data_IF_666234134913
#
_entry.id   IF_666234134913
#
_cell.length_a   1.000
_cell.length_b   1.000
_cell.length_c   1.000
_cell.angle_alpha   90.00
_cell.angle_beta   90.00
_cell.angle_gamma   90.00
#
_symmetry.space_group_name_H-M   'P 1'
#
loop_
_entity.id
_entity.type
_entity.pdbx_description
1 polymer ?
#
# COMPACT_ATOMS: atom_id res chain seq x y z
N UNK A 1 1.93 6.96 -22.27
CA UNK A 1 1.42 8.36 -21.90
C UNK A 1 0.76 9.20 -23.09
N UNK A 2 1.47 9.60 -24.43
CA UNK A 2 1.20 10.97 -25.38
C UNK A 2 -0.18 10.44 -25.81
N UNK A 3 -0.66 8.29 -26.07
CA UNK A 3 -1.62 8.60 -26.43
C UNK A 3 -2.75 8.33 -25.13
N UNK A 4 -2.73 8.39 -23.68
CA UNK A 4 -3.29 8.34 -22.77
C UNK A 4 -4.08 9.86 -22.49
N UNK A 5 -3.06 10.89 -23.43
CA UNK A 5 -2.95 12.43 -23.04
C UNK A 5 -3.95 12.93 -24.72
N UNK A 6 -3.98 12.31 -25.47
CA UNK A 6 -5.07 12.49 -26.28
C UNK A 6 -6.19 11.78 -26.03
N UNK A 7 -6.43 10.60 -25.37
CA UNK A 7 -7.98 10.12 -24.51
C UNK A 7 -8.22 11.30 -23.63
N UNK A 8 -7.42 12.21 -23.05
CA UNK A 8 -8.44 13.29 -22.21
C UNK A 8 -8.49 14.68 -23.19
N UNK A 9 -7.75 14.50 -24.03
CA UNK A 9 -7.84 15.78 -25.19
C UNK A 9 -9.22 15.62 -25.41
N UNK A 10 -9.57 14.09 -26.10
CA UNK A 10 -10.84 13.59 -26.69
C UNK A 10 -12.22 13.78 -25.75
N UNK A 11 -12.00 13.66 -24.37
CA UNK A 11 -12.80 13.85 -23.44
C UNK A 11 -13.30 12.48 -23.10
N UNK A 12 -12.72 11.14 -23.48
CA UNK A 12 -12.93 9.90 -23.39
C UNK A 12 -12.71 9.25 -21.52
N UNK A 13 -11.25 9.77 -21.30
CA UNK A 13 -10.78 9.79 -19.70
C UNK A 13 -11.15 10.97 -19.13
N UNK A 14 -11.10 11.32 -17.71
CA UNK A 14 -10.93 12.27 -17.23
C UNK A 14 -9.64 12.74 -16.80
N UNK A 15 -8.85 11.59 -16.33
CA UNK A 15 -7.86 11.28 -14.93
C UNK A 15 -6.32 10.15 -16.05
N UNK A 16 -5.62 10.48 -15.76
CA UNK A 16 -4.18 9.49 -16.12
C UNK A 16 -3.59 8.65 -14.83
N UNK A 17 -3.05 7.55 -14.30
CA UNK A 17 -2.41 7.01 -12.71
C UNK A 17 -1.61 6.35 -13.70
N UNK A 18 -0.66 5.68 -12.61
CA UNK A 18 0.26 5.10 -12.92
C UNK A 18 -0.21 3.68 -11.25
N UNK A 19 0.44 2.79 -11.79
CA UNK A 19 0.15 1.44 -10.89
C UNK A 19 2.02 0.80 -10.71
N UNK A 20 2.47 0.52 -9.47
CA UNK A 20 3.85 0.10 -9.48
C UNK A 20 5.05 0.50 -10.55
N UNK A 21 4.60 2.17 -10.52
CA UNK A 21 5.71 2.53 -11.27
C UNK A 21 7.10 3.50 -10.22
N UNK A 22 8.24 3.25 -10.82
CA UNK A 22 9.38 3.79 -10.12
C UNK A 22 9.03 5.49 -10.48
N UNK A 23 10.15 5.93 -9.26
CA UNK A 23 10.12 7.52 -9.23
C UNK A 23 10.45 8.09 -10.38
N UNK A 24 11.67 7.54 -10.83
CA UNK A 24 12.17 7.97 -12.41
C UNK A 24 10.74 7.94 -13.54
N UNK A 25 9.93 6.97 -13.55
CA UNK A 25 9.08 6.38 -14.21
C UNK A 25 8.17 7.43 -13.91
N UNK A 26 7.65 7.77 -12.72
CA UNK A 26 6.42 8.87 -12.44
C UNK A 26 6.82 10.31 -13.15
N UNK A 27 8.36 10.66 -12.80
CA UNK A 27 8.94 11.97 -13.36
C UNK A 27 8.59 12.15 -14.82
N UNK A 28 9.14 11.13 -15.45
CA UNK A 28 9.19 11.26 -16.77
C UNK A 28 7.44 11.18 -17.38
N UNK A 29 6.66 10.51 -16.89
CA UNK A 29 5.35 10.28 -17.29
C UNK A 29 4.30 11.47 -16.75
N UNK A 30 4.50 11.99 -15.57
CA UNK A 30 4.06 13.41 -15.31
C UNK A 30 4.74 14.38 -15.91
N UNK A 31 5.59 14.47 -16.91
CA UNK A 31 6.23 15.31 -17.52
C UNK A 31 5.63 15.65 -19.20
N UNK A 32 4.97 14.78 -19.62
CA UNK A 32 4.01 14.51 -20.63
C UNK A 32 3.13 14.94 -20.54
N UNK A 33 2.33 13.73 -19.20
CA UNK A 33 0.90 14.40 -19.08
C UNK A 33 0.74 14.38 -17.59
N UNK A 34 0.22 15.12 -16.93
CA UNK A 34 -0.25 15.18 -14.98
C UNK A 34 -1.15 14.34 -14.74
N UNK A 35 0.03 13.39 -14.33
CA UNK A 35 -0.38 12.14 -13.40
C UNK A 35 -1.33 12.57 -12.33
N UNK A 36 -2.67 11.82 -11.98
CA UNK A 36 -3.59 12.35 -10.96
C UNK A 36 -3.47 11.70 -9.83
N UNK A 37 -2.97 10.24 -9.83
CA UNK A 37 -2.79 9.29 -9.11
C UNK A 37 -1.73 8.16 -9.11
N UNK A 38 -0.82 7.97 -8.54
CA UNK A 38 -0.22 6.15 -8.46
C UNK A 38 -0.50 5.40 -7.60
N UNK A 39 -0.89 4.00 -8.20
CA UNK A 39 -1.13 3.34 -6.70
C UNK A 39 -0.09 2.24 -6.55
N UNK A 40 0.31 1.66 -5.13
CA UNK A 40 1.23 1.11 -4.60
C UNK A 40 0.42 0.34 -3.39
N UNK A 41 1.40 -0.34 -3.16
CA UNK A 41 0.84 -1.31 -1.93
C UNK A 41 1.57 -0.67 -0.84
N UNK A 42 0.58 -0.23 0.20
CA UNK A 42 1.18 0.82 1.44
C UNK A 42 0.40 -0.05 2.60
N UNK A 43 0.61 -0.11 3.54
CA UNK A 43 0.20 -0.60 4.75
C UNK A 43 1.24 -0.20 5.96
N UNK A 44 0.78 -0.55 7.63
CA UNK A 44 1.56 -0.71 8.47
C UNK A 44 2.75 -2.18 8.25
N UNK A 45 2.56 -2.99 7.02
CA UNK A 45 3.71 -4.37 6.78
C UNK A 45 4.22 -3.70 5.85
N UNK A 46 3.79 -2.88 5.06
CA UNK A 46 4.42 -2.19 3.77
C UNK A 46 5.13 -0.71 3.46
N UNK A 47 6.07 -0.54 3.72
CA UNK A 47 6.60 0.72 3.72
C UNK A 47 7.75 1.55 3.07
N UNK A 48 8.45 0.21 1.74
CA UNK A 48 9.05 0.91 0.82
C UNK A 48 9.17 1.72 0.25
N UNK A 49 7.61 1.79 -0.45
CA UNK A 49 7.49 3.01 -1.01
C UNK A 49 7.87 4.89 -0.27
N UNK A 50 7.89 4.61 1.06
CA UNK A 50 7.79 5.46 2.00
C UNK A 50 9.68 6.78 1.50
N UNK A 51 10.83 6.03 1.15
CA UNK A 51 12.00 6.07 0.44
C UNK A 51 11.13 7.12 -0.30
N UNK A 52 10.86 6.60 -1.43
CA UNK A 52 10.89 7.28 -2.86
C UNK A 52 9.68 7.57 -3.86
N UNK A 53 8.86 7.10 -3.52
CA UNK A 53 7.40 6.94 -3.88
C UNK A 53 6.67 8.00 -3.20
N UNK A 54 6.76 8.38 -2.02
CA UNK A 54 5.99 8.86 -1.32
C UNK A 54 5.83 10.53 -1.42
N UNK A 55 7.81 10.56 -1.52
CA UNK A 55 8.07 11.84 -1.42
C UNK A 55 7.79 12.78 -2.93
N UNK A 56 8.16 11.80 -4.18
CA UNK A 56 8.21 12.05 -5.12
C UNK A 56 6.51 12.13 -5.63
N UNK A 57 5.28 11.49 -5.36
CA UNK A 57 4.33 12.62 -5.41
C UNK A 57 3.50 13.22 -4.96
N UNK A 58 3.84 13.68 -3.82
CA UNK A 58 3.83 14.80 -3.05
C UNK A 58 4.66 16.03 -3.86
N UNK A 59 5.90 16.13 -4.09
CA UNK A 59 6.47 16.92 -4.88
C UNK A 59 5.78 17.18 -6.29
N UNK A 60 5.66 16.35 -6.64
CA UNK A 60 4.47 16.91 -7.77
C UNK A 60 3.03 16.79 -8.34
N UNK A 61 2.64 16.97 -6.42
CA UNK A 61 1.06 16.84 -6.64
C UNK A 61 -0.13 16.32 -6.97
N UNK A 62 0.55 14.35 -6.93
CA UNK A 62 -0.14 13.20 -7.40
C UNK A 62 -0.67 12.77 -5.92
N UNK A 63 -1.47 12.52 -6.04
CA UNK A 63 -2.50 11.52 -5.20
C UNK A 63 -1.77 9.91 -4.95
N UNK A 64 -2.20 9.65 -3.88
CA UNK A 64 -1.56 8.31 -3.31
C UNK A 64 -2.52 7.25 -3.15
N UNK A 65 -3.03 5.89 -4.16
CA UNK A 65 -3.78 5.20 -3.96
C UNK A 65 -3.52 4.11 -3.25
N UNK A 66 -3.02 3.49 -1.83
CA UNK A 66 -2.50 3.00 -0.91
C UNK A 66 -3.97 1.46 -1.78
N UNK A 67 -3.16 0.29 -2.39
CA UNK A 67 -3.65 -1.28 -2.42
C UNK A 67 -3.11 -1.90 -0.88
N UNK A 68 -4.16 -2.70 -0.59
CA UNK A 68 -3.34 -3.89 -0.18
C UNK A 68 -3.54 -3.28 1.45
N UNK A 69 -3.95 -2.36 1.89
CA UNK A 69 -3.78 -1.51 3.32
C UNK A 69 -4.05 -2.49 4.41
N UNK A 70 -4.21 -3.42 4.14
CA UNK A 70 -4.45 -4.53 5.80
C UNK A 70 -3.36 -5.67 5.66
N UNK A 71 -2.59 -5.22 4.80
CA UNK A 71 -1.42 -6.67 4.83
C UNK A 71 -1.72 -7.65 4.40
N UNK A 72 -2.18 -7.44 2.99
CA UNK A 72 -3.16 -8.81 2.27
C UNK A 72 -3.87 -9.81 3.23
N UNK A 73 -4.71 -9.35 4.28
CA UNK A 73 -5.14 -9.65 5.18
C UNK A 73 -4.83 -10.23 6.58
N UNK A 74 -3.21 -9.93 6.86
CA UNK A 74 -2.39 -10.27 7.94
C UNK A 74 -2.96 -9.78 8.78
N UNK A 75 -2.94 -7.89 8.90
CA UNK A 75 -3.93 -6.78 9.99
C UNK A 75 -5.05 -6.90 9.92
N UNK A 76 -6.11 -8.05 9.76
CA UNK A 76 -7.23 -8.28 9.82
C UNK A 76 -7.16 -9.57 10.48
N UNK A 77 -6.73 -10.91 10.11
CA UNK A 77 -6.67 -11.41 10.56
C UNK A 77 -5.26 -12.87 11.43
N UNK A 78 -4.61 -12.02 11.74
CA UNK A 78 -3.12 -12.37 12.72
C UNK A 78 -2.57 -13.31 11.67
N UNK A 79 -1.61 -14.13 12.32
CA UNK A 79 -1.65 -15.49 12.39
C UNK A 79 -2.28 -16.74 11.58
N UNK A 80 -2.95 -16.70 12.05
CA UNK A 80 -4.08 -17.54 11.64
C UNK A 80 -4.79 -17.77 10.22
N UNK A 81 -4.05 -16.59 9.95
CA UNK A 81 -4.73 -16.02 8.05
C UNK A 81 -4.18 -17.61 7.60
N UNK A 82 -2.76 -17.97 7.82
CA UNK A 82 -2.02 -18.92 6.71
C UNK A 82 -2.63 -20.45 7.19
N UNK A 83 -3.18 -20.90 7.89
CA UNK A 83 -3.95 -21.77 8.13
C UNK A 83 -5.20 -22.04 7.37
N UNK A 84 -5.88 -20.91 7.00
CA UNK A 84 -6.89 -20.78 6.34
C UNK A 84 -6.78 -20.28 4.91
N UNK A 85 -5.47 -20.03 4.40
CA UNK A 85 -5.25 -19.78 2.86
C UNK A 85 -5.75 -21.37 2.31
N UNK A 86 -6.20 -21.16 1.18
CA UNK A 86 -6.70 -22.25 0.17
C UNK A 86 -5.20 -22.91 -0.58
N UNK A 87 -5.56 -24.37 -0.92
CA UNK A 87 -3.92 -24.74 -1.43
C UNK A 87 -3.58 -24.18 -2.16
N UNK A 88 -4.17 -22.94 -3.44
CA UNK A 88 -3.62 -22.29 -4.70
C UNK A 88 -3.35 -20.82 -4.17
N UNK A 89 -3.60 -20.70 -2.37
CA UNK A 89 -3.27 -19.10 -2.40
C UNK A 89 -2.30 -18.53 -2.84
N UNK A 90 -1.74 -17.88 -3.53
CA UNK A 90 -0.52 -17.03 -4.19
C UNK A 90 0.69 -16.47 -2.33
N UNK A 91 -0.44 -15.80 -1.49
CA UNK A 91 0.01 -15.78 -0.89
C UNK A 91 1.34 -17.09 0.17
N UNK A 92 0.21 -18.17 0.00
CA UNK A 92 1.85 -19.40 0.35
C UNK A 92 3.31 -19.12 -0.15
N UNK A 93 3.18 -18.44 -1.26
CA UNK A 93 4.76 -18.59 -2.01
C UNK A 93 5.48 -16.93 -1.29
N UNK A 94 4.60 -16.00 -0.58
CA UNK A 94 5.28 -15.14 -0.34
C UNK A 94 6.61 -15.33 1.05
N UNK A 95 7.57 -14.42 1.43
CA UNK A 95 8.65 -14.73 1.99
C UNK A 95 7.82 -14.54 3.19
N UNK A 96 7.05 -12.97 3.62
CA UNK A 96 6.08 -12.58 4.81
C UNK A 96 5.20 -13.57 5.59
N UNK A 97 4.95 -14.81 4.70
CA UNK A 97 3.69 -15.60 5.23
C UNK A 97 4.48 -16.93 5.54
N UNK A 98 5.58 -17.23 5.32
CA UNK A 98 6.68 -18.27 5.68
C UNK A 98 6.30 -18.53 6.78
N UNK A 99 6.05 -19.48 7.67
CA UNK A 99 5.83 -19.85 9.32
C UNK A 99 7.22 -19.15 10.12
N UNK A 100 8.62 -19.40 9.74
CA UNK A 100 9.41 -18.93 10.77
C UNK A 100 9.07 -17.32 11.20
N UNK A 101 8.42 -16.14 9.53
CA UNK A 101 8.65 -15.25 9.46
C UNK A 101 6.86 -14.76 9.98
N UNK A 102 5.98 -15.75 9.86
CA UNK A 102 4.84 -15.85 10.29
C UNK A 102 4.97 -15.45 12.05
N UNK A 103 5.69 -16.61 12.56
CA UNK A 103 5.64 -16.37 14.14
C UNK A 103 6.56 -15.21 14.72
N UNK A 104 7.64 -14.62 13.39
CA UNK A 104 8.58 -13.47 14.10
C UNK A 104 7.21 -12.78 14.10
N UNK A 105 6.24 -11.92 13.22
CA UNK A 105 5.68 -10.79 12.84
C UNK A 105 4.37 -10.84 13.63
N UNK A 106 3.75 -12.24 14.04
CA UNK A 106 2.94 -12.33 15.34
C UNK A 106 3.10 -11.32 16.49
N UNK A 107 4.08 -11.25 16.74
CA UNK A 107 4.63 -9.70 17.81
C UNK A 107 3.72 -8.70 17.73
N UNK A 108 4.04 -7.94 16.25
CA UNK A 108 4.02 -6.72 15.87
C UNK A 108 2.35 -7.01 16.24
N UNK A 109 1.75 -7.95 15.23
CA UNK A 109 0.17 -8.44 15.32
C UNK A 109 -0.42 -7.67 16.74
N UNK A 110 0.48 -8.63 17.84
CA UNK A 110 -0.34 -8.84 18.73
C UNK A 110 -0.25 -7.13 20.07
N UNK A 111 0.93 -6.90 19.59
CA UNK A 111 1.15 -5.29 19.87
C UNK A 111 0.15 -4.33 19.00
N UNK A 112 -0.34 -3.91 18.12
CA UNK A 112 -1.53 -3.30 17.25
C UNK A 112 -2.54 -4.21 17.87
N UNK A 113 -3.10 -5.44 17.90
CA UNK A 113 -4.29 -5.98 18.68
C UNK A 113 -4.17 -5.15 20.08
N UNK A 114 -3.50 -4.79 20.81
CA UNK A 114 -3.48 -4.65 22.19
C UNK A 114 -3.57 -2.76 22.18
N UNK A 115 -3.50 -2.34 21.36
CA UNK A 115 -3.46 -0.64 20.92
C UNK A 115 -4.99 -0.45 20.74
N UNK A 116 -5.19 -1.28 18.82
CA UNK A 116 -6.83 -0.95 19.02
C UNK A 116 -7.93 -1.33 19.90
N UNK A 117 -7.38 -2.71 21.24
CA UNK A 117 -8.48 -3.00 22.10
C UNK A 117 -8.66 -1.67 22.77
N UNK A 118 -7.72 -1.66 23.19
CA UNK A 118 -7.38 0.24 24.55
C UNK A 118 -8.27 1.56 23.61
N UNK A 119 -8.18 1.11 22.31
CA UNK A 119 -8.55 2.30 21.93
C UNK A 119 -10.26 2.52 21.11
N UNK A 120 -10.74 1.14 21.18
CA UNK A 120 -11.76 0.55 21.18
C UNK A 120 -12.25 0.07 19.46
N UNK A 121 -11.51 -0.31 18.99
CA UNK A 121 -11.62 -0.50 17.11
C UNK A 121 -10.79 -1.84 16.67
N UNK A 122 -11.24 -2.22 16.00
CA UNK A 122 -10.61 -3.59 15.56
C UNK A 122 -9.11 -3.50 14.94
N UNK A 123 -8.37 -4.12 15.16
CA UNK A 123 -7.20 -4.24 14.33
C UNK A 123 -6.79 -3.94 13.01
N UNK A 124 -7.87 -4.14 11.96
CA UNK A 124 -8.25 -3.82 10.87
C UNK A 124 -8.78 -2.75 10.74
N UNK A 125 -9.79 -2.22 11.49
CA UNK A 125 -9.43 -0.49 11.56
C UNK A 125 -8.71 0.38 11.74
N UNK A 126 -7.79 0.16 13.09
CA UNK A 126 -6.27 0.68 13.50
C UNK A 126 -5.67 0.85 12.11
N UNK A 127 -5.50 -0.36 11.50
CA UNK A 127 -4.51 -0.59 10.57
C UNK A 127 -4.55 0.51 9.10
N UNK A 128 -5.99 0.34 8.86
CA UNK A 128 -6.71 1.06 7.92
C UNK A 128 -6.72 2.70 8.08
N UNK A 129 -7.05 2.83 9.97
CA UNK A 129 -6.59 4.18 9.88
C UNK A 129 -5.24 5.37 9.67
N UNK A 130 -4.60 4.43 10.09
CA UNK A 130 -3.15 4.72 10.28
C UNK A 130 -2.44 4.72 8.81
N UNK A 131 -3.00 4.30 7.88
CA UNK A 131 -3.35 4.36 6.40
C UNK A 131 -4.00 5.93 5.68
N UNK A 132 -5.21 6.09 6.47
CA UNK A 132 -5.54 7.00 6.07
C UNK A 132 -4.97 8.71 6.46
N UNK A 133 -3.82 8.07 7.67
CA UNK A 133 -3.54 9.38 8.27
C UNK A 133 -2.50 9.68 7.93
N UNK A 134 -1.90 8.74 6.92
CA UNK A 134 -0.33 9.41 6.23
C UNK A 134 -0.64 10.67 5.26
N UNK A 135 -1.95 11.05 5.01
CA UNK A 135 -1.77 12.72 4.59
C UNK A 135 -2.95 12.61 4.05
N UNK A 136 -3.33 13.71 3.58
CA UNK A 136 -4.70 14.52 2.81
C UNK A 136 -5.32 14.04 1.24
N UNK A 137 -3.52 13.70 0.57
CA UNK A 137 -3.41 13.30 -0.93
C UNK A 137 -3.78 11.67 -0.35
N UNK A 138 -3.72 10.94 0.44
CA UNK A 138 -3.91 9.39 0.72
C UNK A 138 -5.34 8.81 0.63
N UNK A 139 -6.01 7.85 -0.42
CA UNK A 139 -7.08 7.51 -0.35
C UNK A 139 -7.22 5.99 -1.04
N UNK A 140 -7.09 5.12 0.34
CA UNK A 140 -6.56 3.41 0.38
C UNK A 140 -8.02 2.86 -0.09
N UNK A 141 -7.83 1.71 -1.18
CA UNK A 141 -8.87 1.39 -1.41
C UNK A 141 -9.21 0.00 -1.15
N UNK A 142 -9.51 -0.41 0.50
CA UNK A 142 -9.71 -1.74 1.01
C UNK A 142 -10.84 -2.60 0.26
N UNK A 143 -10.31 -3.14 -0.60
CA UNK A 143 -11.47 -4.48 -0.82
C UNK A 143 -12.29 -5.48 0.09
N UNK A 144 -13.92 -6.03 0.01
CA UNK A 144 -14.55 -7.09 0.52
C UNK A 144 -15.46 -7.58 -0.08
N UNK A 145 -16.17 -8.80 -0.08
CA UNK A 145 -17.10 -9.22 -0.24
C UNK A 145 -18.13 -9.62 0.49
N UNK A 146 -17.70 -9.06 1.85
CA UNK A 146 -18.85 -9.22 3.39
C UNK A 146 -18.97 -7.66 3.55
N UNK A 147 -20.39 -7.81 3.77
CA UNK A 147 -20.99 -6.25 4.25
C UNK A 147 -20.75 -5.70 5.25
N UNK A 148 -20.05 -6.68 6.46
CA UNK A 148 -19.41 -6.30 7.67
C UNK A 148 -17.91 -5.82 7.84
N UNK A 149 -17.47 -6.30 6.82
CA UNK A 149 -16.29 -5.84 6.61
C UNK A 149 -16.28 -5.00 5.60
N UNK A 150 -17.02 -4.10 4.85
CA UNK A 150 -17.32 -2.87 4.56
C UNK A 150 -17.72 -2.03 5.75
N UNK A 151 -18.63 -2.32 6.61
CA UNK A 151 -18.89 -0.84 7.76
C UNK A 151 -17.43 -1.23 8.69
N UNK A 152 -16.67 -2.42 8.75
CA UNK A 152 -15.23 -2.26 9.65
C UNK A 152 -14.77 -1.26 8.79
N UNK A 153 -14.51 -1.08 7.32
CA UNK A 153 -13.74 -0.04 6.43
C UNK A 153 -14.23 1.23 6.72
N UNK A 154 -15.41 1.27 6.60
CA UNK A 154 -16.17 2.46 6.38
C UNK A 154 -16.23 3.31 8.29
N UNK A 155 -15.83 2.20 9.05
CA UNK A 155 -15.43 2.55 10.78
C UNK A 155 -14.07 3.15 10.63
N UNK A 156 -13.08 2.62 9.97
CA UNK A 156 -11.83 3.33 10.03
C UNK A 156 -11.94 4.96 10.04
N UNK A 157 -12.55 5.18 9.75
CA UNK A 157 -12.62 6.82 8.77
C UNK A 157 -13.15 8.06 10.61
N UNK A 158 -13.30 7.02 11.27
CA UNK A 158 -13.98 7.65 12.89
C UNK A 158 -12.42 7.90 14.08
N UNK A 159 -11.61 6.34 13.75
CA UNK A 159 -10.85 6.48 14.36
C UNK A 159 -9.68 7.62 14.07
N UNK A 160 -9.58 7.99 15.42
CA UNK A 160 -8.37 9.48 15.16
C UNK A 160 -7.27 8.84 15.72
N UNK A 161 -5.95 9.25 15.08
CA UNK A 161 -4.74 8.50 15.84
C UNK A 161 -3.61 10.16 15.85
N UNK A 162 -3.74 10.15 16.97
CA UNK A 162 -2.32 11.02 18.00
C UNK A 162 -1.16 11.43 16.95
N UNK A 163 -0.24 12.43 16.93
CA UNK A 163 1.13 11.79 16.63
C UNK A 163 1.75 10.88 17.37
N UNK A 164 1.95 11.08 19.13
CA UNK A 164 2.06 9.50 19.95
C UNK A 164 2.26 8.25 19.64
N UNK A 165 0.47 8.43 18.95
CA UNK A 165 -0.41 6.96 19.16
C UNK A 165 0.37 6.29 17.36
N UNK A 166 0.44 7.27 16.54
CA UNK A 166 1.16 7.02 14.96
C UNK A 166 2.56 6.72 15.27
N UNK A 167 3.35 7.38 16.13
CA UNK A 167 5.02 6.98 16.78
C UNK A 167 4.87 5.75 17.31
N UNK A 168 4.06 5.64 18.19
CA UNK A 168 3.91 4.14 18.66
C UNK A 168 3.61 2.97 17.55
N UNK A 169 2.54 3.25 17.11
CA UNK A 169 2.04 2.27 15.95
C UNK A 169 3.18 1.73 14.79
N UNK A 170 3.77 2.85 14.76
CA UNK A 170 5.16 2.76 13.82
C UNK A 170 6.00 2.17 14.12
N UNK A 171 6.17 2.31 15.83
CA UNK A 171 7.93 1.82 16.77
C UNK A 171 7.36 -0.10 16.31
N UNK A 172 5.89 -0.05 16.18
CA UNK A 172 5.62 -1.76 16.28
C UNK A 172 6.10 -2.47 15.00
N UNK A 173 5.77 -1.79 13.95
CA UNK A 173 5.92 -2.48 12.59
C UNK A 173 7.28 -1.76 11.57
N UNK A 174 8.46 -1.10 12.68
CA UNK A 174 9.76 -0.99 12.02
C UNK A 174 9.86 -1.44 10.73
N UNK A 175 11.05 -1.64 10.04
CA UNK A 175 11.43 -1.84 8.87
C UNK A 175 11.57 -3.25 9.27
N UNK A 176 12.46 -3.29 10.04
CA UNK A 176 13.32 -3.86 11.09
C UNK A 176 12.72 -5.24 11.90
N UNK A 177 11.28 -4.86 12.48
CA UNK A 177 10.46 -5.45 13.44
C UNK A 177 9.68 -6.55 12.13
N UNK A 178 9.76 -6.51 10.55
CA UNK A 178 8.67 -6.87 9.67
C UNK A 178 9.56 -7.75 8.82
N UNK A 179 9.58 -9.05 9.70
CA UNK A 179 10.66 -10.45 8.84
C UNK A 179 9.51 -10.55 7.21
N UNK A 180 10.89 -11.22 6.54
CA UNK A 180 10.56 -11.61 5.26
C UNK A 180 9.85 -10.38 4.04
N UNK A 181 10.63 -10.60 2.72
CA UNK A 181 9.89 -9.69 1.75
C UNK A 181 8.68 -9.20 1.49
N UNK A 182 7.87 -8.48 1.08
CA UNK A 182 6.75 -8.18 0.56
C UNK A 182 6.49 -8.63 -0.64
N UNK A 183 7.50 -9.21 -1.64
CA UNK A 183 7.33 -10.33 -2.81
C UNK A 183 8.53 -11.64 -2.48
N UNK A 184 8.03 -12.27 -3.50
CA UNK A 184 9.39 -13.80 -3.77
C UNK A 184 10.52 -12.63 -4.56
N UNK A 185 11.34 -13.73 -4.53
CA UNK A 185 12.62 -12.99 -4.64
C UNK A 185 12.67 -13.13 -6.41
N UNK A 186 13.50 -11.97 -7.22
CA UNK A 186 13.22 -11.76 -8.58
C UNK A 186 11.47 -11.41 -9.42
N UNK A 187 10.64 -11.06 -8.57
CA UNK A 187 9.54 -10.39 -8.48
C UNK A 187 9.57 -8.84 -9.15
N UNK A 188 9.31 -8.62 -10.11
CA UNK A 188 9.17 -7.10 -10.94
C UNK A 188 8.56 -6.08 -10.06
N UNK A 189 9.19 -5.35 -9.09
CA UNK A 189 8.61 -4.64 -8.30
C UNK A 189 9.03 -3.32 -8.81
N UNK A 190 8.17 -1.79 -8.07
CA UNK A 190 8.50 -0.51 -8.26
C UNK A 190 9.87 0.23 -8.38
N UNK A 191 10.63 -0.76 -7.61
CA UNK A 191 12.43 -0.69 -7.56
C UNK A 191 13.08 -1.08 -8.65
N UNK A 192 12.62 -1.98 -9.32
CA UNK A 192 13.12 -2.67 -10.77
C UNK A 192 12.30 -2.02 -12.00
N UNK A 193 10.80 -1.48 -11.72
CA UNK A 193 10.33 -0.99 -12.93
C UNK A 193 10.33 0.15 -13.48
N UNK A 194 11.56 0.52 -14.20
CA UNK A 194 12.12 1.51 -14.79
C UNK A 194 11.22 1.80 -16.51
N UNK A 195 11.07 2.48 -17.24
CA UNK A 195 10.61 2.60 -18.54
C UNK A 195 12.21 3.28 -19.41
N UNK A 196 12.15 2.91 -20.36
CA UNK A 196 13.28 3.37 -21.59
C UNK A 196 13.60 5.10 -20.87
N UNK A 197 14.24 5.90 -21.25
CA UNK A 197 14.96 7.01 -21.18
C UNK A 197 13.85 8.01 -22.32
N UNK A 198 13.32 9.00 -22.68
CA UNK A 198 12.68 9.59 -23.73
C UNK A 198 13.85 9.37 -24.98
N UNK A 199 14.61 10.06 -24.52
CA UNK A 199 15.90 10.09 -25.66
C UNK A 199 15.60 8.40 -26.38
N UNK A 200 15.73 7.36 -25.91
CA UNK A 200 16.08 6.07 -26.60
C UNK A 200 14.33 5.63 -27.35
N UNK A 201 13.38 6.68 -27.47
CA UNK A 201 12.79 6.37 -28.39
C UNK A 201 12.49 6.66 -29.95
N UNK A 202 12.67 5.89 -30.86
CA UNK A 202 12.48 6.14 -32.06
C UNK A 202 11.17 6.34 -32.32
N UNK A 203 10.32 7.53 -32.82
CA UNK A 203 9.37 7.77 -33.55
C UNK A 203 9.27 7.12 -35.31
N UNK A 204 8.48 6.05 -35.02
CA UNK A 204 8.69 5.46 -36.72
C UNK A 204 7.48 6.43 -37.14
#
# INVERSE_FOLDING_TARGET
MGELKKLVEEGKIKYVGLSEASASTIRRAHAVHPLTAVQMEWSLWSRDLEEDIVPTCRELGIGIVPYSPLGRGFLSSGPNLVENLSKDDSRKNMPRFQPENVEHNKRMFQRVTEMAEKKGCTTAQLALAWVHHQGNDVCPIPGTTKYENFNQNVGALLVKLTPDEMAELESFASVDQVKGERHVSMSTTWLYANTPPLSSWKAD
#
